data_IF_464098728783
#
_entry.id   IF_464098728783
#
_cell.length_a   1.000
_cell.length_b   1.000
_cell.length_c   1.000
_cell.angle_alpha   90.00
_cell.angle_beta   90.00
_cell.angle_gamma   90.00
#
_symmetry.space_group_name_H-M   'P 1'
#
loop_
_entity.id
_entity.type
_entity.pdbx_description
1 polymer ?
#
# COMPACT_ATOMS: atom_id res chain seq x y z
N UNK A 1 4.78 -1.11 -8.97
CA UNK A 1 4.27 -0.85 -7.89
C UNK A 1 5.53 -0.75 -6.60
N UNK A 2 5.93 0.82 -6.27
CA UNK A 2 6.56 0.89 -5.74
C UNK A 2 7.50 -0.30 -4.36
N UNK A 3 8.04 -1.04 -3.91
CA UNK A 3 7.48 -1.40 -2.75
C UNK A 3 9.50 -0.78 -2.39
N UNK A 4 9.49 -0.83 -0.84
CA UNK A 4 10.88 -0.20 0.38
C UNK A 4 10.97 -0.75 0.85
N UNK A 5 12.61 -1.13 1.29
CA UNK A 5 12.76 -2.11 2.34
C UNK A 5 13.32 -1.19 3.49
N UNK A 6 13.42 -1.20 4.82
CA UNK A 6 14.04 -0.80 5.82
C UNK A 6 15.13 -2.09 6.24
N UNK A 7 16.14 -1.72 6.25
CA UNK A 7 17.39 -2.74 6.02
C UNK A 7 18.33 -1.75 7.83
N UNK A 8 18.26 -3.07 8.86
CA UNK A 8 19.02 -2.20 9.89
C UNK A 8 19.94 -3.24 10.30
N UNK A 9 20.98 -2.06 10.79
CA UNK A 9 22.37 -3.25 11.15
C UNK A 9 22.41 -2.64 12.65
N UNK A 10 21.95 -3.11 14.01
CA UNK A 10 22.44 -3.20 14.90
C UNK A 10 23.71 -2.79 15.73
N UNK A 11 24.53 -3.85 15.03
CA UNK A 11 25.99 -3.29 15.22
C UNK A 11 26.58 -2.17 14.24
N UNK A 12 26.19 -1.67 13.15
CA UNK A 12 26.67 -0.56 12.30
C UNK A 12 25.34 0.24 11.80
N UNK A 13 24.80 1.05 12.70
CA UNK A 13 24.11 1.87 12.29
C UNK A 13 24.15 2.78 11.09
N UNK A 14 25.38 2.89 10.79
CA UNK A 14 26.05 4.00 9.82
C UNK A 14 25.55 2.99 8.40
N UNK A 15 25.33 2.03 8.20
CA UNK A 15 24.90 1.20 7.35
C UNK A 15 23.51 0.93 7.14
N UNK A 16 22.24 1.44 8.09
CA UNK A 16 21.25 1.43 8.36
C UNK A 16 20.13 2.23 6.82
N UNK A 17 19.51 1.76 6.38
CA UNK A 17 19.03 1.89 5.17
C UNK A 17 17.48 2.22 5.76
N UNK A 18 16.60 3.12 5.25
CA UNK A 18 15.07 3.28 5.95
C UNK A 18 14.33 3.06 5.05
N UNK A 19 14.52 3.39 3.76
CA UNK A 19 13.82 3.36 2.36
C UNK A 19 14.43 2.60 0.98
N UNK A 20 15.06 1.61 0.89
CA UNK A 20 15.44 0.87 0.12
C UNK A 20 14.50 0.55 -1.07
N UNK A 21 14.69 1.23 -1.93
CA UNK A 21 13.57 0.68 -3.23
C UNK A 21 14.37 -0.61 -3.64
N UNK A 22 13.15 -1.30 -3.88
CA UNK A 22 13.33 -2.63 -4.84
C UNK A 22 13.69 -2.15 -6.39
N UNK A 23 14.32 -2.37 -7.36
CA UNK A 23 14.25 -2.39 -8.33
C UNK A 23 13.33 -2.59 -9.30
N UNK A 24 12.94 -2.56 -10.03
CA UNK A 24 12.13 -3.25 -11.66
C UNK A 24 12.83 -4.86 -11.71
N UNK A 25 14.03 -5.01 -11.94
CA UNK A 25 14.97 -6.58 -12.01
C UNK A 25 14.62 -6.98 -10.76
N UNK A 26 14.12 -6.84 -9.42
CA UNK A 26 13.97 -7.78 -8.56
C UNK A 26 14.94 -7.30 -7.23
N UNK A 27 16.23 -5.96 -7.58
CA UNK A 27 17.40 -6.21 -6.85
C UNK A 27 17.18 -4.88 -5.92
N UNK A 28 18.53 -4.95 -5.13
CA UNK A 28 18.13 -3.75 -4.08
C UNK A 28 19.89 -3.16 -4.25
N UNK A 29 20.22 -2.17 -4.04
CA UNK A 29 21.88 -1.92 -4.05
C UNK A 29 21.77 -1.33 -2.57
N UNK A 30 22.91 -2.39 -1.91
CA UNK A 30 23.52 -1.90 -0.68
C UNK A 30 25.16 -1.44 -0.32
N UNK A 31 25.55 -0.48 0.46
CA UNK A 31 27.07 -0.57 0.28
C UNK A 31 27.93 -2.07 0.67
N UNK A 32 28.75 -1.87 0.23
CA UNK A 32 29.89 -2.76 0.94
C UNK A 32 29.73 -3.85 -0.02
N UNK A 33 28.09 -4.45 -0.37
CA UNK A 33 28.34 -5.68 -0.95
C UNK A 33 27.24 -5.87 -2.35
N UNK A 34 27.03 -4.85 -3.00
CA UNK A 34 26.69 -3.94 -4.14
C UNK A 34 24.90 -4.29 -4.68
N UNK A 35 25.21 -4.93 -5.38
CA UNK A 35 23.23 -5.44 -5.74
C UNK A 35 23.19 -7.02 -5.18
N UNK A 36 21.83 -7.19 -4.68
CA UNK A 36 21.19 -8.03 -4.05
C UNK A 36 20.15 -8.40 -4.52
N UNK A 37 19.92 -9.46 -4.92
CA UNK A 37 18.22 -10.17 -5.28
C UNK A 37 17.30 -9.61 -3.90
N UNK A 38 16.27 -9.08 -4.10
CA UNK A 38 15.16 -8.92 -2.61
C UNK A 38 13.89 -9.79 -3.77
N UNK A 39 13.32 -9.55 -5.11
CA UNK A 39 12.36 -10.25 -5.04
C UNK A 39 12.38 -11.71 -5.53
N UNK A 40 11.08 -12.13 -4.17
CA UNK A 40 10.58 -13.88 -4.07
C UNK A 40 11.64 -13.94 -3.28
N UNK A 41 11.80 -13.05 -2.21
CA UNK A 41 12.36 -13.83 -0.62
C UNK A 41 11.69 -13.31 0.01
N UNK A 42 11.23 -13.62 1.12
CA UNK A 42 10.73 -13.54 2.75
C UNK A 42 11.61 -12.46 3.48
N UNK A 43 11.46 -11.43 3.71
CA UNK A 43 12.07 -10.56 4.59
C UNK A 43 13.16 -11.62 5.78
N UNK A 44 13.35 -12.74 6.40
CA UNK A 44 14.08 -13.55 7.13
C UNK A 44 14.82 -14.20 5.85
N UNK A 45 14.44 -14.36 4.95
CA UNK A 45 15.38 -15.27 3.76
C UNK A 45 16.88 -14.30 3.34
N UNK A 46 16.03 -13.25 2.96
CA UNK A 46 16.84 -11.76 2.58
C UNK A 46 17.85 -11.66 4.10
N UNK A 47 17.35 -11.64 4.94
CA UNK A 47 18.34 -11.09 6.15
C UNK A 47 19.73 -12.28 6.34
N UNK A 48 19.28 -13.92 5.99
CA UNK A 48 20.32 -14.19 6.56
C UNK A 48 21.25 -14.46 5.21
N UNK A 49 20.86 -14.30 3.89
CA UNK A 49 21.56 -14.13 3.00
C UNK A 49 22.27 -12.65 2.56
N UNK A 50 21.75 -11.77 3.30
CA UNK A 50 22.55 -10.32 3.48
C UNK A 50 23.59 -10.51 4.85
N UNK A 51 23.60 -11.19 5.63
CA UNK A 51 24.46 -11.62 6.90
C UNK A 51 25.47 -12.40 6.44
N UNK A 52 25.54 -13.34 5.62
CA UNK A 52 26.42 -13.95 4.93
C UNK A 52 27.58 -12.80 3.63
N UNK A 53 26.50 -12.14 3.31
CA UNK A 53 27.61 -11.16 2.08
C UNK A 53 28.02 -10.56 2.87
N UNK A 54 28.01 -9.91 4.08
CA UNK A 54 28.39 -8.88 4.86
C UNK A 54 29.56 -9.27 6.06
N UNK A 55 29.12 -10.55 6.23
CA UNK A 55 30.59 -11.32 7.12
C UNK A 55 31.79 -11.40 6.55
N UNK A 56 32.56 -11.44 5.65
CA UNK A 56 34.02 -11.22 5.49
C UNK A 56 33.85 -9.49 5.40
N UNK A 57 33.27 -8.78 5.53
CA UNK A 57 33.44 -7.41 5.55
C UNK A 57 33.46 -6.42 6.98
N UNK A 58 32.51 -7.30 8.03
CA UNK A 58 31.76 -6.55 8.99
C UNK A 58 31.34 -8.16 10.17
N UNK A 59 31.71 -7.43 11.38
CA UNK A 59 31.25 -8.65 12.41
C UNK A 59 29.85 -8.11 12.92
N UNK A 60 29.31 -9.00 11.98
CA UNK A 60 28.09 -8.89 12.24
C UNK A 60 27.02 -10.05 12.94
N UNK A 61 26.17 -9.90 13.95
CA UNK A 61 25.53 -11.11 14.58
C UNK A 61 23.68 -10.90 14.23
N UNK A 62 23.40 -9.92 13.97
CA UNK A 62 22.34 -9.65 13.24
C UNK A 62 21.62 -8.85 11.86
N UNK A 63 21.02 -8.89 11.14
CA UNK A 63 20.94 -7.82 10.21
C UNK A 63 18.94 -7.83 10.12
N UNK A 64 18.36 -7.02 10.43
CA UNK A 64 17.13 -6.81 10.07
C UNK A 64 16.43 -6.50 8.83
N UNK A 65 15.62 -6.94 7.97
CA UNK A 65 14.62 -6.31 7.07
C UNK A 65 13.38 -6.04 7.15
N UNK A 66 12.85 -5.10 7.03
CA UNK A 66 11.06 -4.91 7.02
C UNK A 66 10.65 -4.77 6.24
N UNK A 67 9.42 -5.08 5.47
CA UNK A 67 8.82 -4.34 4.26
C UNK A 67 8.27 -3.30 4.64
N UNK A 68 9.17 -2.00 4.01
CA UNK A 68 8.15 -0.76 3.98
C UNK A 68 6.82 -0.95 2.78
N UNK A 69 5.88 -0.64 2.99
CA UNK A 69 4.29 -0.61 1.92
C UNK A 69 4.89 1.24 1.97
N UNK A 70 5.48 1.32 0.83
CA UNK A 70 5.77 2.87 0.35
C UNK A 70 4.45 3.35 -0.03
N UNK A 71 4.09 4.21 1.16
CA UNK A 71 2.64 4.95 1.00
C UNK A 71 2.28 5.62 -0.38
N UNK A 72 1.05 5.56 -0.47
CA UNK A 72 0.35 5.55 -2.26
C UNK A 72 -0.76 6.22 -1.81
N UNK A 73 -1.38 7.55 -2.96
CA UNK A 73 -2.24 8.07 -3.05
C UNK A 73 -3.47 7.24 -3.30
N UNK A 74 -4.63 7.43 -2.69
CA UNK A 74 -5.80 7.18 -3.08
C UNK A 74 -6.46 8.48 -2.97
N UNK A 75 -8.07 8.27 -3.99
CA UNK A 75 -8.86 9.97 -3.60
C UNK A 75 -10.28 9.31 -3.56
N UNK A 76 -10.72 10.19 -2.84
CA UNK A 76 -12.35 9.86 -1.83
C UNK A 76 -12.87 11.51 -2.43
N UNK A 77 -14.32 10.92 -3.14
CA UNK A 77 -14.90 12.31 -3.39
C UNK A 77 -16.56 12.08 -3.71
N UNK A 78 -17.26 13.37 -3.85
CA UNK A 78 -18.62 12.85 -3.65
C UNK A 78 -19.38 13.25 -2.36
N UNK A 79 -20.38 12.44 -2.18
CA UNK A 79 -20.98 12.77 -1.04
C UNK A 79 -20.36 11.82 0.36
N UNK A 80 -19.07 12.22 0.74
CA UNK A 80 -18.75 12.34 1.91
C UNK A 80 -18.04 13.36 2.76
N UNK A 81 -17.94 13.46 3.82
CA UNK A 81 -17.91 14.37 4.97
C UNK A 81 -16.57 15.31 4.55
N UNK A 82 -15.53 14.35 4.31
CA UNK A 82 -14.05 14.86 4.06
C UNK A 82 -13.58 14.71 2.61
N UNK A 83 -14.31 14.82 1.62
CA UNK A 83 -13.88 14.74 0.48
C UNK A 83 -12.06 14.99 0.05
N UNK A 84 -11.08 14.51 -0.49
CA UNK A 84 -9.74 14.81 -0.72
C UNK A 84 -8.74 13.27 -0.98
N UNK A 85 -7.30 13.40 -1.17
CA UNK A 85 -6.43 12.72 -1.34
C UNK A 85 -6.13 12.26 0.17
N UNK A 86 -6.07 11.21 -0.07
CA UNK A 86 -5.47 10.28 1.40
C UNK A 86 -4.77 9.18 0.72
N UNK A 87 -3.29 9.34 1.92
CA UNK A 87 -2.21 8.81 2.04
C UNK A 87 -2.31 7.16 2.60
N UNK A 88 -2.36 6.20 1.97
CA UNK A 88 -2.54 4.94 2.67
C UNK A 88 -1.06 4.45 2.43
N UNK A 89 -0.63 3.43 3.30
CA UNK A 89 0.33 2.93 3.85
C UNK A 89 0.46 1.28 3.78
N UNK A 90 -0.75 1.12 3.88
CA UNK A 90 -1.18 -0.30 3.84
C UNK A 90 -2.08 -0.55 3.03
N UNK A 91 -2.68 -1.81 2.35
CA UNK A 91 -3.67 -2.29 1.63
C UNK A 91 -5.09 -1.95 2.50
N UNK A 92 -5.36 -1.13 2.08
CA UNK A 92 -7.21 -0.43 2.40
C UNK A 92 -8.72 -0.92 1.52
N UNK A 93 -9.68 -1.12 1.89
CA UNK A 93 -10.72 -1.15 1.13
C UNK A 93 -11.57 0.54 0.94
N UNK A 94 -12.46 0.22 -0.65
CA UNK A 94 -13.22 1.39 -0.90
C UNK A 94 -13.90 1.65 0.38
N UNK A 95 -14.34 1.01 1.68
CA UNK A 95 -15.25 1.23 2.35
C UNK A 95 -14.37 1.84 3.74
N UNK A 96 -12.83 1.65 3.92
CA UNK A 96 -12.32 1.78 4.87
C UNK A 96 -11.44 3.62 4.27
N UNK A 97 -11.68 3.11 3.27
CA UNK A 97 -11.24 4.87 2.45
C UNK A 97 -12.51 5.66 2.31
N UNK A 98 -13.64 5.57 2.54
CA UNK A 98 -14.79 6.30 2.92
C UNK A 98 -14.85 6.56 4.20
N UNK A 99 -14.28 6.17 5.21
CA UNK A 99 -14.74 6.08 6.57
C UNK A 99 -13.35 7.01 7.00
N UNK A 100 -12.19 6.94 6.60
CA UNK A 100 -10.91 8.20 6.70
C UNK A 100 -11.32 9.26 5.82
N UNK A 101 -12.32 9.22 5.30
CA UNK A 101 -12.73 10.13 4.49
C UNK A 101 -14.24 10.86 5.32
N UNK A 102 -14.07 10.29 6.75
CA UNK A 102 -14.89 10.86 8.05
C UNK A 102 -16.20 10.30 7.78
N UNK A 103 -16.10 9.39 6.35
CA UNK A 103 -17.74 8.45 6.45
C UNK A 103 -18.34 9.08 5.56
N UNK A 104 -19.69 8.45 5.31
CA UNK A 104 -20.83 9.20 4.31
C UNK A 104 -21.36 10.45 4.61
N UNK A 105 -21.90 11.06 3.86
CA UNK A 105 -22.85 12.71 4.19
C UNK A 105 -24.43 10.98 4.35
N UNK A 106 -24.43 11.77 5.44
CA UNK A 106 -25.71 10.88 5.89
C UNK A 106 -26.68 11.32 5.22
N UNK A 107 -27.33 12.80 4.91
CA UNK A 107 -28.48 13.29 3.80
C UNK A 107 -28.62 13.12 2.84
N UNK A 108 -27.29 13.09 2.20
CA UNK A 108 -27.22 12.67 0.42
C UNK A 108 -26.42 11.56 -0.45
N UNK A 109 -25.37 10.72 0.79
CA UNK A 109 -24.96 9.76 -0.25
C UNK A 109 -26.02 8.44 -0.98
N UNK A 110 -25.79 8.16 -1.61
CA UNK A 110 -26.00 6.99 -2.24
C UNK A 110 -25.21 5.82 -2.09
N UNK A 111 -25.27 5.08 -0.85
CA UNK A 111 -24.75 3.82 -0.83
C UNK A 111 -24.74 2.86 -1.27
N UNK A 112 -25.43 2.64 -2.38
CA UNK A 112 -25.99 1.55 -2.79
C UNK A 112 -25.54 1.61 -4.10
N UNK A 113 -24.82 2.95 -4.56
CA UNK A 113 -24.22 3.20 -6.26
C UNK A 113 -22.69 3.79 -6.57
N UNK A 114 -22.30 3.37 -4.76
CA UNK A 114 -20.48 4.12 -5.07
C UNK A 114 -19.83 3.50 -6.12
N UNK A 115 -18.94 4.07 -6.80
CA UNK A 115 -18.18 3.96 -8.09
C UNK A 115 -16.32 4.13 -7.31
N UNK A 116 -15.94 3.24 -7.63
CA UNK A 116 -14.17 2.81 -7.96
C UNK A 116 -14.19 3.04 -9.44
N UNK A 117 -13.23 4.31 -9.82
CA UNK A 117 -12.28 4.35 -11.10
C UNK A 117 -11.35 3.82 -10.42
N UNK A 118 -10.29 3.01 -11.61
CA UNK A 118 -9.61 2.45 -11.62
C UNK A 118 -8.87 2.59 -13.01
N UNK A 119 -7.76 3.05 -13.16
CA UNK A 119 -6.85 2.91 -14.52
C UNK A 119 -6.02 1.54 -14.52
N UNK A 120 -6.45 0.82 -15.68
CA UNK A 120 -6.01 -0.27 -15.71
C UNK A 120 -6.31 -0.80 -17.28
N UNK A 121 -4.68 -1.46 -17.56
CA UNK A 121 -4.43 -1.67 -19.09
C UNK A 121 -5.15 -0.63 -20.23
N UNK A 122 -4.86 0.26 -19.90
CA UNK A 122 -5.21 1.64 -20.60
C UNK A 122 -6.30 2.03 -20.48
N UNK A 123 -7.06 1.63 -19.69
CA UNK A 123 -8.69 1.79 -19.67
C UNK A 123 -8.92 2.64 -18.21
N UNK A 124 -10.19 3.13 -18.32
CA UNK A 124 -10.63 3.54 -17.00
C UNK A 124 -11.42 2.82 -16.78
N UNK A 125 -11.54 1.94 -15.69
CA UNK A 125 -12.62 0.63 -15.30
C UNK A 125 -13.12 1.35 -14.09
N UNK A 126 -14.83 1.28 -14.44
CA UNK A 126 -15.46 1.84 -13.44
C UNK A 126 -15.91 0.52 -12.72
N UNK A 127 -16.22 0.37 -10.98
CA UNK A 127 -16.11 -0.43 -10.43
C UNK A 127 -17.79 -0.49 -9.61
N UNK A 128 -19.22 -0.81 -10.01
CA UNK A 128 -19.94 -0.55 -9.19
C UNK A 128 -19.99 -1.02 -7.80
N UNK A 129 -20.29 -0.39 -6.40
CA UNK A 129 -20.18 -1.11 -5.45
C UNK A 129 -21.63 -0.43 -4.31
N UNK A 130 -22.21 -1.76 -3.97
CA UNK A 130 -23.23 -1.22 -3.13
C UNK A 130 -23.10 -2.05 -1.50
N UNK A 131 -22.27 -0.25 -0.96
CA UNK A 131 -21.43 -0.50 0.15
C UNK A 131 -22.50 -0.78 1.39
N UNK A 132 -24.21 -0.52 0.89
CA UNK A 132 -25.05 -0.47 2.08
C UNK A 132 -25.21 -2.22 2.34
N UNK A 133 -25.26 -3.21 1.12
CA UNK A 133 -25.65 -4.29 1.80
C UNK A 133 -24.11 -4.84 2.78
N UNK A 134 -23.00 -4.28 2.57
CA UNK A 134 -21.51 -4.48 3.38
C UNK A 134 -21.78 -4.03 4.37
N UNK A 135 -22.47 -2.80 4.84
CA UNK A 135 -22.47 -2.04 6.31
C UNK A 135 -23.57 -3.14 6.72
N UNK A 136 -24.76 -3.57 6.45
CA UNK A 136 -25.77 -4.70 6.39
C UNK A 136 -25.32 -5.73 6.73
N UNK A 137 -24.04 -6.35 6.37
CA UNK A 137 -23.77 -7.44 6.97
C UNK A 137 -23.99 -8.33 5.85
N UNK A 138 -24.75 -7.80 4.67
CA UNK A 138 -25.64 -8.84 3.64
C UNK A 138 -24.89 -9.13 2.62
N UNK A 139 -23.77 -8.73 2.58
CA UNK A 139 -22.52 -9.28 1.63
C UNK A 139 -20.77 -8.81 2.29
N UNK A 140 -20.20 -9.76 2.16
CA UNK A 140 -18.46 -10.22 2.52
C UNK A 140 -17.94 -9.55 1.40
N UNK A 141 -18.10 -9.17 -0.10
CA UNK A 141 -17.45 -8.69 -0.80
C UNK A 141 -16.39 -7.50 -0.88
N UNK A 142 -15.21 -7.73 0.07
CA UNK A 142 -14.39 -6.37 0.11
C UNK A 142 -13.69 -6.13 -1.58
N UNK A 143 -13.53 -4.94 -1.51
CA UNK A 143 -12.51 -4.31 -2.53
C UNK A 143 -11.52 -3.40 -2.40
N UNK A 144 -10.07 -4.24 -2.12
CA UNK A 144 -8.63 -3.45 -1.95
C UNK A 144 -9.07 -2.15 -2.98
N UNK A 145 -8.35 -1.38 -2.48
CA UNK A 145 -8.01 -0.34 -3.45
C UNK A 145 -6.15 -0.06 -4.29
N UNK A 146 -6.34 0.36 -5.32
CA UNK A 146 -4.80 0.45 -5.86
C UNK A 146 -4.48 1.93 -5.50
N UNK A 147 -2.98 1.89 -5.86
CA UNK A 147 -2.89 3.43 -5.85
C UNK A 147 -3.34 3.72 -7.26
N UNK A 148 -3.78 5.54 -6.94
CA UNK A 148 -4.55 6.54 -7.49
C UNK A 148 -5.98 5.93 -7.59
N UNK A 149 -6.37 5.03 -7.54
CA UNK A 149 -7.82 4.71 -7.56
C UNK A 149 -8.73 6.03 -6.96
N UNK A 150 -9.85 6.17 -7.65
CA UNK A 150 -10.58 7.51 -6.79
C UNK A 150 -11.78 6.47 -7.01
N UNK A 151 -12.66 6.81 -5.48
CA UNK A 151 -13.81 6.70 -4.91
C UNK A 151 -14.71 7.78 -5.26
N UNK A 152 -15.80 7.31 -5.74
CA UNK A 152 -16.51 8.90 -5.99
C UNK A 152 -18.05 7.85 -5.22
N UNK A 153 -18.65 8.58 -4.28
CA UNK A 153 -19.80 8.39 -3.90
C UNK A 153 -20.71 9.62 -4.16
N UNK A 154 -22.24 8.97 -4.80
CA UNK A 154 -22.98 9.82 -5.85
C UNK A 154 -24.38 10.11 -4.67
N UNK A 155 -24.57 11.19 -5.44
CA UNK A 155 -25.82 11.68 -4.07
C UNK A 155 -27.20 10.69 -4.51
N UNK A 156 -28.51 10.61 -3.64
CA UNK A 156 -29.53 10.22 -3.86
C UNK A 156 -30.26 10.90 -4.93
N UNK A 157 -30.51 9.91 -5.81
CA UNK A 157 -31.21 10.96 -7.04
C UNK A 157 -32.69 11.17 -6.15
N UNK A 158 -33.32 12.14 -6.94
CA UNK A 158 -34.51 12.34 -6.01
C UNK A 158 -36.07 11.48 -6.19
#
# INVERSE_FOLDING_TARGET
MLWSLSISFPGSPNLNVTAQPIRRDGTISLQLVGEVAAAGKTPAELEKELLKLYEPQLSLNQISVTVQSSAYPVFVTGSVLHPGKIQVDRPITDLEAIMEAGGFDPLKANMRAVVVLRYEDGQLKHIIRNLKRVLEGKSSLLLPLRPSDIVYVPEKKF
#
